data_IF_910595737538
#
_entry.id   IF_910595737538
#
_cell.length_a   1.000
_cell.length_b   1.000
_cell.length_c   1.000
_cell.angle_alpha   90.00
_cell.angle_beta   90.00
_cell.angle_gamma   90.00
#
_symmetry.space_group_name_H-M   'P 1'
#
loop_
_entity.id
_entity.type
_entity.pdbx_description
1 polymer ?
#
# COMPACT_ATOMS: atom_id res chain seq x y z
N UNK A 1 13.90 -10.58 -2.16
CA UNK A 1 12.84 -10.71 -0.92
C UNK A 1 12.39 -9.32 -0.66
N UNK A 2 10.99 -8.90 -0.46
CA UNK A 2 10.57 -7.54 -0.08
C UNK A 2 11.08 -8.03 1.39
N UNK A 3 11.10 -6.30 1.83
CA UNK A 3 11.88 -6.32 3.12
C UNK A 3 10.60 -5.24 4.23
N UNK A 4 10.35 -5.74 5.15
CA UNK A 4 9.52 -4.98 6.07
C UNK A 4 10.72 -4.26 7.34
N UNK A 5 10.43 -3.22 7.51
CA UNK A 5 10.97 -2.46 8.14
C UNK A 5 9.50 -1.68 9.45
N UNK A 6 10.14 -2.13 10.51
CA UNK A 6 8.85 -1.86 11.96
C UNK A 6 9.72 -1.23 12.71
N UNK A 7 10.87 -0.43 12.43
CA UNK A 7 11.56 0.39 13.56
C UNK A 7 10.49 1.73 13.77
N UNK A 8 10.18 2.27 12.68
CA UNK A 8 9.42 3.45 12.84
C UNK A 8 7.44 3.46 13.24
N UNK A 9 7.48 1.97 13.54
CA UNK A 9 6.05 1.55 14.29
C UNK A 9 5.71 1.70 15.32
N UNK A 10 5.12 2.95 15.57
CA UNK A 10 4.36 2.96 16.98
C UNK A 10 3.26 2.81 17.49
N UNK A 11 2.18 1.69 16.56
CA UNK A 11 1.67 1.47 17.17
C UNK A 11 -0.05 2.11 15.51
N UNK A 12 0.60 2.81 15.24
CA UNK A 12 -0.42 3.47 14.35
C UNK A 12 -0.82 2.45 13.52
N UNK A 13 -2.46 3.51 13.09
CA UNK A 13 -3.36 2.09 12.26
C UNK A 13 -3.91 0.94 12.78
N UNK A 14 -2.96 0.65 14.12
CA UNK A 14 -3.71 -0.60 14.53
C UNK A 14 -5.20 -1.03 14.56
N UNK A 15 -6.17 -0.09 14.62
CA UNK A 15 -7.29 -0.10 14.54
C UNK A 15 -7.30 -1.16 12.78
N UNK A 16 -6.99 -0.82 11.85
CA UNK A 16 -7.27 -1.47 10.94
C UNK A 16 -7.28 -2.91 10.82
N UNK A 17 -6.55 -3.80 11.74
CA UNK A 17 -6.95 -4.96 12.27
C UNK A 17 -8.18 -5.66 12.57
N UNK A 18 -9.16 -4.66 13.37
CA UNK A 18 -10.06 -5.09 13.62
C UNK A 18 -11.71 -4.63 12.41
N UNK A 19 -10.96 -4.38 11.49
CA UNK A 19 -12.18 -4.30 10.23
C UNK A 19 -12.32 -5.15 9.30
N UNK A 20 -13.29 -5.92 9.44
CA UNK A 20 -13.78 -7.47 8.84
C UNK A 20 -13.27 -7.14 7.19
N UNK A 21 -13.56 -6.24 6.31
CA UNK A 21 -13.03 -6.61 5.07
C UNK A 21 -11.63 -6.40 4.78
N UNK A 22 -10.78 -5.98 6.00
CA UNK A 22 -9.38 -5.53 5.55
C UNK A 22 -9.09 -7.12 5.90
N UNK A 23 -9.97 -7.67 7.18
CA UNK A 23 -8.92 -8.83 7.55
C UNK A 23 -9.16 -9.63 6.03
N UNK A 24 -10.59 -9.61 5.49
CA UNK A 24 -10.75 -10.60 4.32
C UNK A 24 -9.98 -10.31 3.05
N UNK A 25 -9.68 -9.54 2.80
CA UNK A 25 -8.70 -9.15 2.07
C UNK A 25 -6.91 -9.57 2.24
N UNK A 26 -6.43 -9.34 3.40
CA UNK A 26 -5.27 -9.96 3.58
C UNK A 26 -5.34 -11.81 3.24
N UNK A 27 -6.42 -12.18 3.99
CA UNK A 27 -7.02 -13.61 3.82
C UNK A 27 -6.92 -14.15 1.96
N UNK A 28 -7.29 -13.36 1.51
CA UNK A 28 -7.32 -13.84 -0.14
C UNK A 28 -5.60 -13.44 -0.34
N UNK A 29 -5.05 -12.34 -0.28
CA UNK A 29 -4.01 -11.93 -0.69
C UNK A 29 -3.22 -13.38 0.02
N UNK A 30 -2.94 -14.40 1.28
CA UNK A 30 -2.16 -14.64 1.87
C UNK A 30 -2.67 -16.75 1.16
N UNK A 31 -4.00 -16.43 0.43
CA UNK A 31 -4.49 -17.86 -0.13
C UNK A 31 -4.26 -17.35 -1.34
N UNK A 32 -3.49 -16.67 -2.46
CA UNK A 32 -3.69 -16.57 -3.79
C UNK A 32 -1.71 -15.58 -3.62
N UNK A 33 -0.83 -16.60 -3.70
CA UNK A 33 0.09 -16.16 -3.85
C UNK A 33 0.88 -15.97 -4.99
N UNK A 34 -0.19 -16.43 -6.21
CA UNK A 34 0.35 -16.03 -7.65
C UNK A 34 -0.73 -14.32 -8.16
N UNK A 35 -0.83 -14.18 -6.76
CA UNK A 35 -1.83 -12.62 -7.08
C UNK A 35 -2.93 -12.68 -8.29
N UNK A 36 -3.36 -14.11 -8.58
CA UNK A 36 -4.12 -14.27 -9.53
C UNK A 36 -5.66 -14.05 -8.43
N UNK A 37 -6.71 -13.03 -8.65
CA UNK A 37 -7.56 -12.71 -7.64
C UNK A 37 -8.75 -12.54 -8.70
N UNK A 38 -8.98 -13.47 -10.04
CA UNK A 38 -10.20 -13.46 -10.71
C UNK A 38 -11.45 -13.97 -10.24
N UNK A 39 -11.14 -15.48 -9.38
CA UNK A 39 -12.16 -15.80 -8.82
C UNK A 39 -13.01 -15.61 -7.69
N UNK A 40 -12.03 -14.65 -6.77
CA UNK A 40 -11.79 -13.65 -5.72
C UNK A 40 -13.11 -12.53 -5.95
N UNK A 41 -12.76 -11.80 -7.36
CA UNK A 41 -13.40 -10.91 -7.57
C UNK A 41 -15.03 -11.31 -8.63
N UNK A 42 -14.81 -12.53 -8.82
CA UNK A 42 -16.19 -12.85 -9.58
C UNK A 42 -17.06 -13.24 -8.37
N UNK A 43 -16.52 -13.81 -7.28
CA UNK A 43 -17.66 -14.09 -6.32
C UNK A 43 -18.36 -13.29 -5.13
N UNK A 44 -16.52 -11.88 -5.07
CA UNK A 44 -16.95 -10.67 -3.91
C UNK A 44 -17.00 -9.59 -4.60
N UNK A 45 -18.49 -9.19 -4.34
CA UNK A 45 -19.06 -7.61 -4.53
C UNK A 45 -18.62 -6.47 -4.26
N UNK A 46 -18.29 -6.46 -3.17
CA UNK A 46 -17.75 -5.70 -1.89
C UNK A 46 -16.85 -4.76 -2.98
N UNK A 47 -17.32 -3.19 -3.03
CA UNK A 47 -16.22 -2.23 -3.54
C UNK A 47 -15.15 -2.23 -3.10
N UNK A 48 -14.15 -2.56 -1.95
CA UNK A 48 -13.29 -2.47 -1.30
C UNK A 48 -12.19 -3.62 -1.88
N UNK A 49 -13.28 -5.00 -1.82
CA UNK A 49 -12.51 -6.38 -2.33
C UNK A 49 -11.91 -6.01 -3.88
N UNK A 50 -12.77 -4.90 -4.74
CA UNK A 50 -12.32 -4.82 -6.21
C UNK A 50 -11.14 -4.23 -6.09
N UNK A 51 -11.39 -2.87 -5.24
CA UNK A 51 -10.45 -1.92 -5.28
C UNK A 51 -9.06 -1.85 -4.80
N UNK A 52 -8.98 -3.08 -4.02
CA UNK A 52 -7.53 -3.67 -3.93
C UNK A 52 -7.17 -4.44 -4.79
N UNK A 53 -7.90 -5.56 -4.82
CA UNK A 53 -7.00 -6.96 -5.69
C UNK A 53 -7.27 -7.10 -7.34
N UNK A 54 -8.50 -5.79 -7.92
CA UNK A 54 -7.98 -5.77 -9.13
C UNK A 54 -7.38 -5.12 -9.55
N UNK A 55 -6.95 -5.62 -11.03
CA UNK A 55 -5.17 -5.09 -11.84
C UNK A 55 -6.33 -4.00 -12.61
N UNK A 56 -7.50 -3.51 -12.39
CA UNK A 56 -8.42 -2.38 -12.95
C UNK A 56 -6.92 -1.23 -11.89
N UNK A 57 -6.84 -1.15 -10.78
CA UNK A 57 -6.37 -0.40 -10.56
C UNK A 57 -4.81 0.51 -11.27
N UNK A 58 -4.70 -0.60 -11.51
CA UNK A 58 -2.82 -0.20 -12.49
C UNK A 58 -3.17 0.45 -13.57
N UNK A 59 -4.55 0.71 -14.08
CA UNK A 59 -4.83 1.51 -14.95
C UNK A 59 -4.60 3.30 -14.61
N UNK A 60 -4.17 3.73 -13.54
CA UNK A 60 -4.24 4.69 -12.86
C UNK A 60 -2.66 5.29 -13.77
N UNK A 61 -2.00 4.30 -13.46
CA UNK A 61 -0.29 4.71 -14.08
C UNK A 61 0.35 3.83 -14.55
N UNK A 62 -0.48 2.45 -15.32
CA UNK A 62 0.47 1.75 -16.21
C UNK A 62 0.71 1.99 -17.56
N UNK A 63 0.30 3.79 -17.98
CA UNK A 63 0.37 4.26 -19.09
C UNK A 63 1.42 5.50 -18.75
N UNK A 64 1.92 5.42 -17.83
CA UNK A 64 2.89 6.52 -17.49
C UNK A 64 4.17 6.00 -17.83
N UNK A 65 5.07 6.72 -18.37
CA UNK A 65 6.39 6.65 -19.02
C UNK A 65 7.33 6.69 -17.61
N UNK A 66 7.98 5.94 -16.90
CA UNK A 66 8.60 6.43 -15.78
C UNK A 66 10.41 5.86 -16.14
N UNK A 67 11.22 6.80 -15.57
CA UNK A 67 12.48 7.04 -16.05
C UNK A 67 12.95 5.76 -15.57
N UNK A 68 14.33 5.18 -16.36
CA UNK A 68 14.62 4.12 -16.02
C UNK A 68 15.81 3.90 -14.94
N UNK A 69 15.67 3.13 -14.24
CA UNK A 69 16.28 2.95 -12.99
C UNK A 69 15.85 4.03 -12.52
N UNK A 70 14.53 4.52 -12.23
CA UNK A 70 13.86 5.33 -11.15
C UNK A 70 14.29 5.22 -9.45
N UNK A 71 14.43 5.36 -8.51
CA UNK A 71 13.85 5.30 -6.90
C UNK A 71 12.29 6.08 -6.96
N UNK A 72 11.52 5.38 -6.50
CA UNK A 72 10.08 5.38 -6.05
C UNK A 72 9.42 5.49 -5.19
N UNK A 73 8.79 6.44 -4.03
CA UNK A 73 8.27 6.28 -2.63
C UNK A 73 6.91 6.34 -3.44
N UNK A 74 6.24 5.19 -2.87
CA UNK A 74 4.96 5.38 -2.91
C UNK A 74 4.37 5.56 -1.62
N UNK A 75 3.46 6.43 -0.87
CA UNK A 75 2.76 7.11 0.34
C UNK A 75 1.47 6.57 0.46
N UNK A 76 1.37 5.30 0.78
CA UNK A 76 -0.15 5.21 1.43
C UNK A 76 0.18 3.89 0.71
N UNK A 77 0.71 2.55 0.80
CA UNK A 77 0.31 1.74 -0.23
C UNK A 77 -0.81 0.66 0.11
N UNK A 78 -1.42 0.83 1.27
CA UNK A 78 -2.40 0.57 1.03
C UNK A 78 -2.50 -1.34 1.44
N UNK A 79 -3.27 -2.21 0.37
CA UNK A 79 -2.91 -3.40 0.10
C UNK A 79 -1.94 -3.83 -1.01
N UNK A 80 -1.07 -3.14 -1.67
CA UNK A 80 -0.24 -2.93 -2.67
C UNK A 80 -0.99 -3.02 -4.09
N UNK A 81 -2.06 -2.82 -4.01
CA UNK A 81 -2.86 -2.60 -5.84
C UNK A 81 -1.90 -1.87 -6.44
N UNK A 82 -1.24 -1.30 -6.49
CA UNK A 82 -0.07 -0.51 -7.31
C UNK A 82 1.13 -0.97 -6.98
N UNK A 83 1.81 -1.25 -6.09
CA UNK A 83 2.79 -1.85 -5.53
C UNK A 83 3.83 -2.07 -6.71
N UNK A 84 2.80 -3.12 -6.86
CA UNK A 84 3.83 -4.41 -7.56
C UNK A 84 3.51 -4.04 -9.32
N UNK A 85 2.81 -3.24 -9.97
CA UNK A 85 3.18 -1.84 -10.98
C UNK A 85 4.59 -0.90 -10.91
N UNK A 86 4.25 -0.37 -10.12
CA UNK A 86 5.78 0.61 -9.28
C UNK A 86 6.96 -0.29 -9.61
N UNK A 87 6.90 -1.65 -8.89
CA UNK A 87 8.26 -2.75 -8.70
C UNK A 87 8.61 -3.21 -10.00
N UNK A 88 7.31 -2.86 -10.85
CA UNK A 88 7.87 -3.10 -12.42
C UNK A 88 8.88 -2.45 -13.71
N UNK A 89 8.40 -1.01 -12.81
CA UNK A 89 9.22 -0.03 -13.02
C UNK A 89 9.93 0.82 -12.66
N UNK A 90 10.27 0.27 -11.62
CA UNK A 90 11.44 1.24 -11.05
C UNK A 90 12.73 0.54 -10.40
N UNK A 91 14.14 0.64 -10.35
CA UNK A 91 15.23 -0.18 -10.05
C UNK A 91 14.93 -0.20 -8.40
N UNK A 92 13.90 0.85 -7.67
CA UNK A 92 13.67 0.50 -6.38
C UNK A 92 12.77 1.00 -6.04
N UNK A 93 11.62 0.33 -5.30
CA UNK A 93 10.32 1.42 -4.41
C UNK A 93 10.63 1.17 -3.30
N UNK A 94 10.29 2.21 -2.62
CA UNK A 94 10.03 1.82 -0.93
C UNK A 94 8.51 2.68 -1.09
N UNK A 95 7.45 1.56 -0.19
CA UNK A 95 6.49 2.29 0.29
C UNK A 95 5.95 2.57 1.75
N UNK A 96 5.08 3.07 1.88
CA UNK A 96 4.82 3.33 3.43
C UNK A 96 3.89 3.24 2.97
N UNK A 97 3.34 2.63 4.55
CA UNK A 97 1.76 2.25 4.90
C UNK A 97 1.48 2.70 6.39
N UNK A 98 0.80 3.81 7.14
CA UNK A 98 0.04 3.69 8.29
C UNK A 98 0.56 2.49 8.98
N UNK A 99 -0.54 2.01 8.87
CA UNK A 99 -0.49 0.61 9.67
C UNK A 99 0.00 -0.82 9.39
N UNK A 100 0.73 -1.23 10.31
CA UNK A 100 1.51 -2.88 10.43
C UNK A 100 0.49 -3.59 9.56
N UNK A 101 -0.86 -3.66 9.87
CA UNK A 101 -1.40 -4.59 9.22
C UNK A 101 -1.37 -4.85 8.06
N UNK A 102 -1.52 -3.76 7.04
CA UNK A 102 -1.81 -3.62 5.80
C UNK A 102 -0.32 -3.48 4.98
N UNK A 103 1.03 -3.17 6.15
CA UNK A 103 1.90 -3.17 5.61
C UNK A 103 2.48 -4.43 5.16
N UNK A 104 1.78 -5.65 6.30
CA UNK A 104 2.29 -6.89 6.26
C UNK A 104 1.77 -7.31 5.35
N UNK A 105 0.30 -7.16 4.16
CA UNK A 105 -0.34 -7.71 3.57
C UNK A 105 0.47 -7.14 2.24
N UNK A 106 1.23 -6.39 2.17
CA UNK A 106 1.84 -6.05 0.87
C UNK A 106 3.08 -6.42 0.47
N UNK A 107 3.87 -6.51 2.15
CA UNK A 107 5.30 -7.64 2.09
C UNK A 107 4.72 -9.47 1.88
N UNK A 108 3.66 -9.92 2.12
CA UNK A 108 3.22 -11.04 1.57
C UNK A 108 2.91 -11.13 0.41
N UNK A 109 2.51 -9.79 -0.51
CA UNK A 109 1.61 -10.24 -1.37
C UNK A 109 2.74 -10.04 -2.55
N UNK A 110 3.72 -9.36 -1.95
CA UNK A 110 4.99 -9.14 -3.07
C UNK A 110 6.49 -9.84 -2.32
N UNK A 111 6.32 -10.99 -1.77
CA UNK A 111 7.31 -11.66 -0.96
C UNK A 111 8.66 -11.60 -1.65
N UNK A 112 8.62 -12.08 -3.38
CA UNK A 112 9.33 -12.35 -4.30
C UNK A 112 10.48 -11.10 -4.96
N UNK A 113 9.68 -10.06 -4.73
CA UNK A 113 10.00 -8.72 -5.24
C UNK A 113 11.22 -8.48 -4.77
N UNK A 114 12.43 -8.30 -5.36
CA UNK A 114 13.93 -8.06 -4.71
C UNK A 114 14.28 -6.33 -4.27
N UNK A 115 12.89 -5.62 -5.17
CA UNK A 115 13.46 -4.25 -4.92
C UNK A 115 12.17 -3.17 -4.37
N UNK A 116 11.68 -3.93 -3.41
CA UNK A 116 10.96 -3.33 -2.25
C UNK A 116 11.40 -3.29 -0.87
N UNK A 117 11.28 -2.27 -0.32
CA UNK A 117 11.23 -1.80 0.79
C UNK A 117 9.71 -1.30 1.30
N UNK A 118 8.85 -1.90 2.24
CA UNK A 118 7.81 -1.83 3.45
C UNK A 118 8.36 -1.02 4.34
N UNK A 119 7.52 0.30 4.29
CA UNK A 119 7.74 0.65 5.71
C UNK A 119 6.64 0.64 6.50
N UNK A 120 6.46 0.41 7.89
CA UNK A 120 4.73 0.51 8.56
C UNK A 120 5.11 1.52 9.63
N UNK A 121 4.04 3.01 9.29
CA UNK A 121 4.70 3.63 10.14
C UNK A 121 4.05 4.73 9.71
N UNK A 122 4.13 6.31 10.51
CA UNK A 122 3.78 7.42 10.06
C UNK A 122 4.97 8.20 8.89
N UNK A 123 4.64 8.06 7.73
CA UNK A 123 5.58 8.72 6.88
C UNK A 123 6.28 10.16 7.22
N UNK A 124 5.92 10.74 8.16
CA UNK A 124 6.40 12.56 8.48
C UNK A 124 7.10 11.90 9.70
N UNK A 125 7.60 10.55 10.52
CA UNK A 125 8.42 9.96 11.18
C UNK A 125 9.84 9.28 10.98
N UNK A 126 9.48 9.27 9.21
CA UNK A 126 10.85 8.61 8.09
C UNK A 126 11.36 9.23 8.19
N UNK A 127 12.85 8.89 8.39
CA UNK A 127 14.12 9.63 7.49
C UNK A 127 14.27 9.07 6.33
N UNK A 128 14.75 9.21 5.83
CA UNK A 128 15.18 8.78 4.08
C UNK A 128 16.56 9.48 4.06
N UNK A 129 17.28 7.97 3.39
CA UNK A 129 18.94 8.59 3.31
C UNK A 129 18.60 9.05 1.96
N UNK A 130 17.73 9.01 1.06
CA UNK A 130 18.02 8.82 -0.44
C UNK A 130 17.10 9.66 -1.06
N UNK A 131 17.46 10.59 -2.28
CA UNK A 131 16.23 11.13 -3.05
C UNK A 131 15.23 10.28 -3.94
N UNK A 132 13.90 10.46 -3.91
CA UNK A 132 13.28 9.55 -4.84
C UNK A 132 12.93 10.34 -6.11
N UNK A 133 13.01 10.20 -7.29
CA UNK A 133 12.72 10.60 -8.76
C UNK A 133 11.07 10.78 -8.84
N UNK A 134 10.55 9.93 -7.87
CA UNK A 134 9.35 10.21 -7.97
C UNK A 134 8.13 9.85 -6.79
N UNK A 135 7.52 10.65 -6.39
CA UNK A 135 6.58 10.35 -5.32
C UNK A 135 5.05 10.42 -5.75
N UNK A 136 4.93 9.06 -4.95
CA UNK A 136 3.20 8.32 -5.82
C UNK A 136 2.78 8.63 -4.55
N UNK A 137 1.53 8.99 -4.86
CA UNK A 137 0.37 9.37 -3.43
C UNK A 137 -0.68 9.25 -4.75
N UNK A 138 -1.42 8.18 -4.39
CA UNK A 138 -2.66 7.37 -5.17
C UNK A 138 -4.45 6.97 -3.71
N UNK A 139 -4.54 8.02 -2.98
CA UNK A 139 -5.04 7.39 -2.14
C UNK A 139 -6.07 8.50 -1.76
N UNK A 140 -7.62 8.01 -1.36
CA UNK A 140 -8.30 9.32 -0.66
C UNK A 140 -7.76 10.18 0.46
N UNK A 141 -8.07 11.34 -0.21
CA UNK A 141 -7.50 12.27 0.84
C UNK A 141 -8.59 12.27 2.22
N UNK A 142 -7.90 11.78 3.65
CA UNK A 142 -8.31 11.97 4.55
C UNK A 142 -7.01 12.37 5.77
N UNK A 143 -7.47 13.07 6.64
CA UNK A 143 -6.53 13.43 7.75
C UNK A 143 -5.31 12.23 8.25
N UNK A 144 -5.87 10.53 8.19
CA UNK A 144 -5.07 10.03 8.54
C UNK A 144 -3.71 9.52 8.04
N UNK A 145 -4.36 9.73 6.24
CA UNK A 145 -2.91 9.48 5.49
C UNK A 145 -1.67 10.11 5.59
N UNK A 146 -1.99 11.65 5.94
CA UNK A 146 -0.59 12.35 6.52
C UNK A 146 -0.53 12.47 8.00
N UNK A 147 -0.97 11.62 8.49
CA UNK A 147 -0.78 11.52 10.47
C UNK A 147 -1.13 13.29 10.66
N UNK A 148 -2.07 14.20 10.13
CA UNK A 148 -2.62 15.23 10.39
C UNK A 148 -3.72 15.07 12.04
N UNK A 149 -3.70 15.11 12.66
CA UNK A 149 -4.43 15.39 13.68
C UNK A 149 -5.07 17.09 13.37
N UNK A 150 -5.96 17.22 12.88
CA UNK A 150 -6.76 18.03 12.19
C UNK A 150 -7.69 17.56 13.01
N UNK A 151 -8.02 18.55 14.07
CA UNK A 151 -9.13 18.80 15.12
C UNK A 151 -10.72 18.19 14.08
N UNK A 152 -11.16 17.13 14.94
CA UNK A 152 -12.77 16.48 13.97
C UNK A 152 -12.93 17.83 15.01
N UNK A 153 -13.59 18.64 13.98
CA UNK A 153 -15.24 19.74 14.33
C UNK A 153 -16.10 18.75 13.90
N UNK A 154 -17.10 18.74 14.85
CA UNK A 154 -18.08 17.68 15.49
C UNK A 154 -19.32 18.73 14.56
N UNK A 155 -19.61 19.15 13.34
CA UNK A 155 -20.61 19.26 12.86
C UNK A 155 -21.21 18.38 12.24
N UNK A 156 -22.70 18.32 12.66
CA UNK A 156 -23.62 17.36 12.27
C UNK A 156 -23.89 17.69 10.97
N UNK A 157 -23.99 17.37 9.78
CA UNK A 157 -24.84 16.97 9.24
C UNK A 157 -25.44 15.32 8.46
#
# INVERSE_FOLDING_TARGET
>A
MAVLHKEYYKGAGNGQKNIRVNQDIRAYIENHPDGDFSHVLAEDDRWQVFYHLSDMRTSILNWYEWKEDASILEVGGEFGALTGLLCEHAAHVTTVEYGLFKAEAICRRYEDRHNLDIYAGNILDIEFEEEFDYIVMVAVWNANVVGANLPRNTANI
#
